data_IF_863799664199
#
_entry.id   IF_863799664199
#
_cell.length_a   1.000
_cell.length_b   1.000
_cell.length_c   1.000
_cell.angle_alpha   90.00
_cell.angle_beta   90.00
_cell.angle_gamma   90.00
#
_symmetry.space_group_name_H-M   'P 1'
#
loop_
_entity.id
_entity.type
_entity.pdbx_description
1 polymer ?
#
# COMPACT_ATOMS: atom_id res chain seq x y z
N UNK A 1 -12.46 9.61 -16.81
CA UNK A 1 -12.80 10.33 -15.86
C UNK A 1 -12.43 9.62 -14.64
N UNK A 2 -12.30 10.63 -13.50
CA UNK A 2 -11.63 9.86 -12.72
C UNK A 2 -12.66 10.10 -11.24
N UNK A 3 -12.20 9.20 -10.16
CA UNK A 3 -12.74 9.22 -8.83
C UNK A 3 -12.23 9.57 -7.97
N UNK A 4 -12.25 10.79 -7.33
CA UNK A 4 -11.71 11.52 -6.19
C UNK A 4 -12.34 10.79 -4.81
N UNK A 5 -11.73 10.70 -3.64
CA UNK A 5 -12.06 10.81 -2.58
C UNK A 5 -10.82 10.81 -1.44
N UNK A 6 -10.96 11.64 -0.05
CA UNK A 6 -9.93 11.48 0.92
C UNK A 6 -9.86 10.11 1.83
N UNK A 7 -10.61 9.14 1.46
CA UNK A 7 -10.80 7.85 2.13
C UNK A 7 -10.75 6.96 1.45
N UNK A 8 -9.55 6.05 2.25
CA UNK A 8 -9.66 4.48 1.69
C UNK A 8 -10.57 3.68 1.19
N UNK A 9 -11.29 3.65 2.17
CA UNK A 9 -12.36 3.23 2.33
C UNK A 9 -13.64 4.06 1.11
N UNK A 10 -13.65 4.66 0.60
CA UNK A 10 -14.38 5.31 -0.23
C UNK A 10 -13.43 5.10 -2.01
N UNK A 11 -12.12 5.25 -1.42
CA UNK A 11 -11.75 4.85 -2.88
C UNK A 11 -11.89 2.94 -3.12
N UNK A 12 -11.30 2.17 -2.11
CA UNK A 12 -11.55 0.93 -2.46
C UNK A 12 -13.12 0.74 -2.86
N UNK A 13 -13.83 1.06 -1.62
CA UNK A 13 -15.37 0.77 -2.27
C UNK A 13 -16.00 0.68 -3.62
N UNK A 14 -15.06 1.77 -4.15
CA UNK A 14 -15.87 2.06 -5.62
C UNK A 14 -14.93 1.17 -7.17
N UNK A 15 -13.34 1.00 -6.49
CA UNK A 15 -12.80 -0.23 -6.99
C UNK A 15 -13.45 -1.65 -6.45
N UNK A 16 -14.34 -1.88 -5.80
CA UNK A 16 -14.59 -3.06 -5.34
C UNK A 16 -15.82 -2.73 -6.31
N UNK A 17 -16.62 -1.74 -6.92
CA UNK A 17 -18.38 -1.73 -6.99
C UNK A 17 -18.19 -1.61 -8.49
N UNK A 18 -16.99 -1.71 -9.50
CA UNK A 18 -16.72 -0.64 -10.69
C UNK A 18 -15.26 -1.55 -11.79
N UNK A 19 -15.58 -1.16 -12.29
CA UNK A 19 -14.39 -1.33 -13.68
C UNK A 19 -13.20 -0.34 -13.46
N UNK A 20 -13.40 0.00 -12.38
CA UNK A 20 -11.97 1.09 -12.08
C UNK A 20 -10.60 0.46 -10.95
N UNK A 21 -9.84 0.90 -11.86
CA UNK A 21 -8.68 0.62 -10.74
C UNK A 21 -7.66 1.81 -9.91
N UNK A 22 -7.24 1.24 -8.96
CA UNK A 22 -6.59 2.27 -8.39
C UNK A 22 -4.90 1.57 -7.54
N UNK A 23 -4.21 2.71 -7.76
CA UNK A 23 -2.61 2.82 -7.42
C UNK A 23 -2.09 2.63 -6.05
N UNK A 24 -1.78 1.88 -4.98
CA UNK A 24 -1.78 1.73 -3.87
C UNK A 24 -0.57 1.24 -3.10
N UNK A 25 -0.23 1.12 -1.99
CA UNK A 25 0.66 0.56 -1.74
C UNK A 25 0.41 -0.88 -0.68
N UNK A 26 1.13 -1.35 -1.14
CA UNK A 26 1.16 -3.17 -1.54
C UNK A 26 0.28 -3.57 -0.40
N UNK A 27 1.01 -3.48 0.26
CA UNK A 27 0.44 -3.45 2.18
C UNK A 27 -1.01 -3.16 2.33
N UNK A 28 -1.01 -1.74 2.10
CA UNK A 28 -2.59 -1.51 1.69
C UNK A 28 -3.53 -2.40 1.16
N UNK A 29 -3.14 -2.52 0.38
CA UNK A 29 -4.03 -3.64 -0.90
C UNK A 29 -4.59 -4.97 -0.30
N UNK A 30 -3.50 -5.81 0.23
CA UNK A 30 -3.59 -6.72 0.79
C UNK A 30 -4.23 -7.00 1.93
N UNK A 31 -4.12 -5.78 2.92
CA UNK A 31 -4.89 -5.38 4.43
C UNK A 31 -6.57 -5.50 3.84
N UNK A 32 -7.13 -4.92 3.34
CA UNK A 32 -8.21 -4.70 2.11
C UNK A 32 -9.24 -6.03 1.88
N UNK A 33 -7.86 -6.55 0.84
CA UNK A 33 -8.44 -7.94 0.23
C UNK A 33 -8.32 -9.57 1.31
N UNK A 34 -7.41 -9.00 2.15
CA UNK A 34 -7.38 -10.28 3.35
C UNK A 34 -8.06 -10.15 4.48
N UNK A 35 -8.09 -9.16 5.12
CA UNK A 35 -8.49 -8.64 6.63
C UNK A 35 -9.58 -8.33 6.12
N UNK A 36 -9.92 -7.04 5.42
CA UNK A 36 -11.04 -6.67 4.98
C UNK A 36 -11.90 -7.42 4.37
N UNK A 37 -12.02 -8.53 3.12
CA UNK A 37 -12.14 -8.95 2.98
C UNK A 37 -13.21 -8.19 1.68
N UNK A 38 -12.60 -7.47 0.71
CA UNK A 38 -13.05 -6.40 0.21
C UNK A 38 -12.60 -7.83 -1.31
N UNK A 39 -13.57 -7.76 -2.05
CA UNK A 39 -13.75 -8.63 -3.47
C UNK A 39 -12.45 -8.01 -4.56
N UNK A 40 -11.44 -7.27 -4.07
CA UNK A 40 -10.79 -6.82 -5.05
C UNK A 40 -9.29 -7.81 -5.28
N UNK A 41 -9.23 -7.61 -6.97
CA UNK A 41 -7.57 -8.34 -7.39
C UNK A 41 -6.67 -7.45 -7.19
N UNK A 42 -5.65 -7.86 -7.06
CA UNK A 42 -4.34 -7.63 -6.83
C UNK A 42 -3.25 -7.30 -7.97
N UNK A 43 -2.86 -6.56 -8.54
CA UNK A 43 -2.34 -6.77 -10.16
C UNK A 43 -0.62 -6.34 -9.97
N UNK A 44 0.18 -6.97 -10.84
CA UNK A 44 1.74 -6.33 -10.29
C UNK A 44 1.63 -5.13 -11.34
N UNK A 45 2.40 -4.15 -10.78
CA UNK A 45 2.72 -3.08 -11.47
C UNK A 45 3.52 -3.49 -12.61
N UNK A 46 3.09 -3.18 -13.79
CA UNK A 46 4.24 -2.73 -15.09
C UNK A 46 5.36 -2.11 -14.45
N UNK A 47 6.70 -3.01 -14.95
CA UNK A 47 8.34 -2.37 -14.76
C UNK A 47 8.69 -1.09 -14.96
N UNK A 48 7.73 -0.36 -16.05
CA UNK A 48 8.00 0.65 -16.43
C UNK A 48 7.35 2.28 -15.14
N UNK A 49 6.42 1.64 -14.55
CA UNK A 49 6.47 2.31 -13.22
C UNK A 49 7.36 2.42 -12.07
N UNK A 50 8.02 3.55 -11.66
CA UNK A 50 9.18 3.86 -10.90
C UNK A 50 8.01 4.38 -9.90
N UNK A 51 7.85 4.02 -8.65
CA UNK A 51 7.68 4.82 -7.49
C UNK A 51 8.80 5.66 -6.68
N UNK A 52 8.92 6.94 -6.35
CA UNK A 52 9.38 7.64 -5.51
C UNK A 52 8.82 6.75 -4.12
N UNK A 53 9.56 6.18 -3.18
CA UNK A 53 9.55 6.46 -1.50
C UNK A 53 9.23 8.07 -1.26
N UNK A 54 8.03 7.99 -0.70
CA UNK A 54 7.66 9.28 0.09
C UNK A 54 7.99 8.85 1.30
N UNK A 55 9.09 10.39 1.98
CA UNK A 55 9.00 9.99 3.21
C UNK A 55 7.71 10.32 4.27
N UNK A 56 7.76 9.71 5.50
CA UNK A 56 6.53 9.80 5.74
C UNK A 56 6.95 10.88 7.55
N UNK A 57 6.42 11.83 7.51
CA UNK A 57 6.86 13.01 8.84
C UNK A 57 6.25 12.77 10.53
N UNK A 58 6.87 12.66 11.21
CA UNK A 58 5.62 13.10 12.45
C UNK A 58 5.93 14.08 13.30
N UNK A 59 4.91 15.01 13.77
CA UNK A 59 5.03 16.12 14.15
C UNK A 59 4.68 16.08 15.59
N UNK A 60 5.42 16.44 16.76
CA UNK A 60 4.90 16.53 18.02
C UNK A 60 5.17 17.66 18.95
N UNK A 61 4.25 18.24 19.92
CA UNK A 61 4.45 19.50 20.50
C UNK A 61 5.18 18.87 21.84
N UNK A 62 6.42 20.27 21.80
CA UNK A 62 7.59 19.79 22.88
C UNK A 62 6.78 20.12 24.10
N UNK A 63 5.86 20.87 24.15
CA UNK A 63 5.17 21.27 25.33
C UNK A 63 4.22 20.56 25.97
N UNK A 64 3.87 19.31 25.32
CA UNK A 64 2.47 18.44 26.05
C UNK A 64 3.36 17.41 26.75
N UNK A 65 2.05 17.26 27.87
CA UNK A 65 2.44 16.75 28.76
C UNK A 65 2.23 14.55 28.54
N UNK A 66 2.25 14.68 27.03
CA UNK A 66 2.51 13.61 26.77
C UNK A 66 3.58 13.45 25.76
N UNK A 67 4.69 14.51 25.46
CA UNK A 67 5.70 14.56 24.66
C UNK A 67 6.90 13.05 24.99
N UNK A 68 6.70 12.62 25.86
CA UNK A 68 7.76 11.32 26.47
C UNK A 68 7.27 9.96 26.00
N UNK A 69 5.87 10.11 25.94
CA UNK A 69 4.92 8.62 25.53
C UNK A 69 5.09 9.03 23.99
N UNK A 70 4.48 9.83 23.64
CA UNK A 70 4.35 9.84 21.69
C UNK A 70 5.65 9.91 21.05
N UNK A 71 6.87 10.72 21.70
CA UNK A 71 7.94 10.25 20.84
C UNK A 71 8.64 9.51 21.17
N UNK A 72 8.59 7.80 22.14
CA UNK A 72 8.78 6.87 22.61
C UNK A 72 8.23 5.93 21.63
N UNK A 73 7.03 6.46 21.40
CA UNK A 73 6.06 5.81 20.26
C UNK A 73 6.70 6.09 18.73
N UNK A 74 6.93 7.14 18.01
CA UNK A 74 7.61 7.57 17.40
C UNK A 74 9.10 7.00 17.34
N UNK A 75 9.54 6.51 18.27
CA UNK A 75 11.45 6.00 18.14
C UNK A 75 11.09 4.28 17.92
N UNK A 76 9.97 3.96 18.44
CA UNK A 76 9.72 2.50 17.87
C UNK A 76 9.11 2.22 16.61
N UNK A 77 7.88 2.88 15.85
CA UNK A 77 8.08 3.08 14.54
C UNK A 77 8.96 3.38 13.86
N UNK A 78 10.25 4.50 13.88
CA UNK A 78 11.25 4.11 12.62
C UNK A 78 12.18 3.42 12.94
N UNK A 79 12.11 2.27 14.34
CA UNK A 79 13.11 0.92 14.60
C UNK A 79 12.41 0.07 13.87
N UNK A 80 11.25 0.10 13.65
CA UNK A 80 10.33 -0.81 13.15
C UNK A 80 10.52 -0.83 11.45
N UNK A 81 10.53 0.40 10.82
CA UNK A 81 10.43 0.40 9.65
C UNK A 81 11.76 0.59 8.86
N UNK A 82 12.60 0.26 9.54
CA UNK A 82 14.13 0.76 9.58
C UNK A 82 14.60 -1.18 9.68
N UNK A 83 13.91 -1.74 10.75
CA UNK A 83 14.49 -3.20 10.05
C UNK A 83 13.70 -4.16 9.37
N UNK A 84 12.39 -3.34 8.59
CA UNK A 84 11.33 -4.33 7.58
C UNK A 84 12.13 -3.61 6.46
N UNK A 85 13.28 -3.32 6.19
CA UNK A 85 13.77 -2.85 4.92
C UNK A 85 14.42 -4.74 4.06
N UNK A 86 14.86 -5.76 5.11
CA UNK A 86 15.52 -6.80 4.90
C UNK A 86 15.06 -7.23 4.54
N UNK A 87 13.92 -7.92 4.08
CA UNK A 87 12.91 -9.42 3.46
C UNK A 87 12.00 -8.68 2.37
N UNK A 88 12.89 -8.35 1.15
CA UNK A 88 12.54 -9.15 -0.01
C UNK A 88 13.22 -10.40 -0.53
N UNK A 89 12.46 -11.39 -0.49
CA UNK A 89 12.71 -12.73 -1.29
C UNK A 89 12.76 -12.18 -3.24
N UNK A 90 13.34 -12.15 -3.97
CA UNK A 90 13.02 -12.44 -5.14
C UNK A 90 12.95 -13.94 -5.23
N UNK A 91 11.71 -14.20 -5.03
CA UNK A 91 11.24 -15.48 -5.94
C UNK A 91 10.92 -15.16 -7.25
N UNK A 92 12.05 -15.39 -8.21
CA UNK A 92 11.38 -15.94 -9.69
C UNK A 92 10.28 -16.82 -9.81
N UNK A 93 8.96 -16.43 -9.46
CA UNK A 93 8.17 -17.63 -9.93
C UNK A 93 7.98 -18.30 -11.76
N UNK A 94 8.66 -18.79 -12.03
CA UNK A 94 8.36 -19.59 -13.46
C UNK A 94 6.87 -19.85 -13.26
N UNK A 95 6.58 -19.17 -14.17
CA UNK A 95 5.36 -19.49 -14.54
C UNK A 95 4.22 -17.62 -15.23
N UNK A 96 4.80 -17.53 -16.47
CA UNK A 96 4.12 -16.37 -17.40
C UNK A 96 3.10 -17.08 -18.18
N UNK A 97 2.09 -17.42 -17.76
CA UNK A 97 1.34 -17.81 -18.56
C UNK A 97 0.62 -16.29 -19.39
N UNK A 98 1.42 -15.54 -20.25
CA UNK A 98 1.33 -15.06 -21.25
C UNK A 98 -0.25 -14.82 -21.44
N UNK A 99 -0.38 -13.24 -21.29
CA UNK A 99 -1.92 -12.43 -21.67
C UNK A 99 -2.31 -12.24 -23.10
N UNK A 100 -1.46 -13.09 -23.83
CA UNK A 100 -1.76 -13.04 -25.25
C UNK A 100 -2.46 -13.91 -26.29
N UNK A 101 -3.76 -14.26 -25.87
CA UNK A 101 -4.58 -15.20 -26.84
C UNK A 101 -6.16 -14.57 -26.01
N UNK A 102 -6.25 -13.24 -27.04
CA UNK A 102 -7.39 -13.10 -27.53
C UNK A 102 -7.51 -12.61 -28.92
N UNK A 103 -7.38 -13.96 -29.78
CA UNK A 103 -7.97 -13.60 -30.76
C UNK A 103 -9.24 -14.29 -31.32
N UNK A 104 -10.67 -13.25 -31.87
CA UNK A 104 -11.07 -13.77 -32.74
C UNK A 104 -11.80 -14.88 -32.69
#
# INVERSE_FOLDING_TARGET
>A
IGYYSDSLFGVIGVVEKSDMVAILPGKIATYFRDVRRYNIKILRMPDEIIFRMLPVYAYLATNSTHYKNAKKLISTFQSTFLFSQEKQPDALVEGSTSLCDLSV
#
